data_IF_543784689578
#
_entry.id   IF_543784689578
#
_cell.length_a   1.000
_cell.length_b   1.000
_cell.length_c   1.000
_cell.angle_alpha   90.00
_cell.angle_beta   90.00
_cell.angle_gamma   90.00
#
_symmetry.space_group_name_H-M   'P 1'
#
loop_
_entity.id
_entity.type
_entity.pdbx_description
1 polymer ?
#
# COMPACT_ATOMS: atom_id res chain seq x y z
N UNK A 1 -25.09 -20.84 11.12
CA UNK A 1 -25.96 -19.95 12.11
C UNK A 1 -24.62 -19.18 13.11
N UNK A 2 -23.47 -19.48 13.19
CA UNK A 2 -23.01 -18.18 13.61
C UNK A 2 -22.76 -16.67 13.06
N UNK A 3 -23.00 -16.56 11.59
CA UNK A 3 -23.43 -15.35 11.07
C UNK A 3 -24.80 -14.88 11.93
N UNK A 4 -25.64 -15.39 12.51
CA UNK A 4 -26.93 -14.43 13.08
C UNK A 4 -26.67 -13.36 14.55
N UNK A 5 -25.39 -14.28 14.98
CA UNK A 5 -24.88 -13.93 16.33
C UNK A 5 -24.20 -12.13 16.17
N UNK A 6 -23.53 -12.26 14.99
CA UNK A 6 -23.11 -10.75 14.64
C UNK A 6 -23.97 -9.82 14.07
N UNK A 7 -25.15 -10.54 13.91
CA UNK A 7 -26.60 -9.42 13.13
C UNK A 7 -27.21 -9.06 14.66
N UNK A 8 -27.00 -9.87 15.67
CA UNK A 8 -28.00 -9.74 16.84
C UNK A 8 -27.06 -8.58 17.90
N UNK A 9 -26.07 -7.83 18.03
CA UNK A 9 -25.48 -6.99 18.50
C UNK A 9 -25.12 -7.04 19.99
N UNK A 10 -23.95 -7.18 20.16
CA UNK A 10 -23.19 -7.23 21.62
C UNK A 10 -22.65 -6.18 22.13
N UNK A 11 -23.34 -5.38 22.88
CA UNK A 11 -21.98 -4.90 23.65
C UNK A 11 -22.97 -3.38 23.40
N UNK A 12 -22.03 -2.47 22.43
CA UNK A 12 -21.72 -1.25 22.49
C UNK A 12 -21.83 -0.56 21.13
N UNK A 13 -22.25 -0.82 20.01
CA UNK A 13 -21.90 -0.25 18.45
C UNK A 13 -23.26 -0.13 17.80
N UNK A 14 -23.33 1.42 17.80
CA UNK A 14 -24.47 2.35 17.38
C UNK A 14 -24.07 2.13 15.65
N UNK A 15 -25.70 1.24 15.12
CA UNK A 15 -25.73 1.22 13.99
C UNK A 15 -25.35 2.53 13.17
N UNK A 16 -24.29 2.95 12.44
CA UNK A 16 -23.97 3.89 11.71
C UNK A 16 -23.97 3.30 10.62
N UNK A 17 -24.70 3.77 9.79
CA UNK A 17 -24.00 3.65 7.73
C UNK A 17 -22.97 4.27 7.82
N UNK A 18 -21.96 5.12 8.59
CA UNK A 18 -20.48 5.53 8.55
C UNK A 18 -19.58 4.66 9.87
N UNK A 19 -20.45 3.91 10.35
CA UNK A 19 -19.22 3.10 11.11
C UNK A 19 -18.15 2.32 10.33
N UNK A 20 -19.03 1.91 9.36
CA UNK A 20 -18.12 0.84 8.16
C UNK A 20 -17.06 1.93 7.44
N UNK A 21 -17.20 3.43 7.30
CA UNK A 21 -16.62 3.76 6.74
C UNK A 21 -15.22 4.26 7.91
N UNK A 22 -15.63 4.55 8.86
CA UNK A 22 -14.62 4.92 10.33
C UNK A 22 -13.80 3.42 10.49
N UNK A 23 -14.46 2.53 10.19
CA UNK A 23 -13.77 1.04 10.48
C UNK A 23 -12.07 1.24 9.33
N UNK A 24 -13.01 1.43 7.70
CA UNK A 24 -12.31 1.22 7.11
C UNK A 24 -10.92 2.40 7.05
N UNK A 25 -11.11 3.53 7.39
CA UNK A 25 -10.26 4.60 7.88
C UNK A 25 -9.28 4.42 8.89
N UNK A 26 -10.01 4.15 9.95
CA UNK A 26 -8.81 3.59 11.16
C UNK A 26 -7.89 2.28 10.74
N UNK A 27 -8.97 1.39 9.86
CA UNK A 27 -7.90 0.28 9.57
C UNK A 27 -6.41 0.79 8.17
N UNK A 28 -7.04 1.27 7.22
CA UNK A 28 -6.01 2.05 6.73
C UNK A 28 -5.11 2.87 6.91
N UNK A 29 -5.34 3.46 8.18
CA UNK A 29 -4.64 4.47 9.19
C UNK A 29 -3.64 3.91 9.62
N UNK A 30 -4.07 2.57 10.30
CA UNK A 30 -3.08 1.68 11.50
C UNK A 30 -2.03 0.79 10.52
N UNK A 31 -2.85 0.77 9.08
CA UNK A 31 -2.26 -0.67 8.59
C UNK A 31 -0.72 -0.16 7.94
N UNK A 32 -0.80 1.64 7.16
CA UNK A 32 0.34 2.24 6.81
C UNK A 32 1.51 2.18 7.62
N UNK A 33 1.52 2.87 8.72
CA UNK A 33 3.04 2.62 9.91
C UNK A 33 3.54 1.88 10.33
N UNK A 34 2.45 0.44 10.20
CA UNK A 34 2.77 -0.76 10.84
C UNK A 34 3.40 -1.39 9.41
N UNK A 35 3.02 -0.89 8.36
CA UNK A 35 3.78 -2.08 7.17
C UNK A 35 5.22 -1.26 7.34
N UNK A 36 5.27 0.48 7.16
CA UNK A 36 6.27 1.15 7.68
C UNK A 36 7.60 0.15 8.30
N UNK A 37 7.16 -0.22 9.46
CA UNK A 37 7.67 -0.79 10.10
C UNK A 37 8.29 -1.98 10.44
N UNK A 38 7.60 -2.77 9.83
CA UNK A 38 7.36 -4.26 8.68
C UNK A 38 8.26 -4.63 8.04
N UNK A 39 8.67 -2.81 7.11
CA UNK A 39 9.70 -2.97 6.04
C UNK A 39 11.29 -2.57 7.01
N UNK A 40 11.46 -1.75 7.88
CA UNK A 40 12.06 -1.50 8.47
C UNK A 40 12.70 -2.97 9.49
N UNK A 41 12.08 -3.22 10.27
CA UNK A 41 12.51 -4.68 11.18
C UNK A 41 12.65 -5.79 10.45
N UNK A 42 12.43 -5.97 8.80
CA UNK A 42 12.65 -7.26 8.08
C UNK A 42 13.91 -7.33 8.49
N UNK A 43 15.15 -6.46 8.29
CA UNK A 43 16.47 -6.80 8.54
C UNK A 43 17.04 -7.18 9.38
N UNK A 44 16.20 -6.88 10.73
CA UNK A 44 16.35 -7.04 12.47
C UNK A 44 15.70 -8.60 12.86
N UNK A 45 14.53 -8.51 12.59
CA UNK A 45 13.88 -9.90 12.75
C UNK A 45 12.71 -10.73 12.29
N UNK A 46 12.72 -11.43 11.46
CA UNK A 46 11.76 -12.33 10.44
C UNK A 46 10.14 -12.19 10.98
N UNK A 47 10.74 -13.24 12.45
CA UNK A 47 9.01 -12.87 13.49
C UNK A 47 8.19 -11.99 13.66
N UNK A 48 8.69 -10.38 14.03
CA UNK A 48 7.90 -9.55 14.15
C UNK A 48 7.97 -9.13 12.68
N UNK A 49 8.35 -9.08 11.39
CA UNK A 49 7.98 -8.60 9.99
C UNK A 49 7.00 -9.41 9.72
N UNK A 50 6.62 -11.03 10.21
CA UNK A 50 5.51 -11.72 10.02
C UNK A 50 4.02 -11.12 10.73
N UNK A 51 4.76 -10.60 11.89
CA UNK A 51 3.30 -10.40 12.97
C UNK A 51 2.52 -8.76 12.06
N UNK A 52 3.59 -7.84 12.04
CA UNK A 52 3.15 -6.91 11.58
C UNK A 52 2.46 -6.91 9.87
N UNK A 53 3.16 -7.79 9.05
CA UNK A 53 2.58 -7.86 7.72
C UNK A 53 1.32 -8.66 8.06
N UNK A 54 0.88 -9.70 9.23
CA UNK A 54 -0.64 -10.35 9.10
C UNK A 54 -1.36 -9.01 9.48
N UNK A 55 -1.23 -8.23 10.40
CA UNK A 55 -2.07 -6.71 10.98
C UNK A 55 -2.24 -5.83 9.43
N UNK A 56 -1.34 -5.55 9.01
CA UNK A 56 -1.66 -4.75 7.72
C UNK A 56 -2.29 -5.34 6.52
N UNK A 57 -2.33 -6.93 6.49
CA UNK A 57 -3.00 -7.31 5.57
C UNK A 57 -4.20 -7.41 6.24
N UNK A 58 -4.76 -7.81 7.08
CA UNK A 58 -5.90 -7.56 8.15
C UNK A 58 -6.88 -6.07 7.45
N UNK A 59 -5.65 -5.00 7.99
CA UNK A 59 -6.48 -3.83 7.92
C UNK A 59 -6.89 -3.74 6.12
N UNK A 60 -5.89 -3.93 5.43
CA UNK A 60 -6.37 -4.03 3.69
C UNK A 60 -7.44 -4.87 3.23
N UNK A 61 -7.73 -6.18 3.80
CA UNK A 61 -8.75 -7.05 3.65
C UNK A 61 -10.51 -6.04 4.02
N UNK A 62 -9.96 -5.30 5.29
CA UNK A 62 -11.36 -4.53 5.46
C UNK A 62 -12.03 -3.74 4.57
N UNK A 63 -10.60 -2.70 4.14
CA UNK A 63 -11.02 -2.00 2.82
C UNK A 63 -11.88 -2.75 1.61
N UNK A 64 -11.40 -3.87 1.36
CA UNK A 64 -12.28 -4.72 0.25
C UNK A 64 -13.75 -5.33 0.71
N UNK A 65 -13.86 -5.41 1.80
CA UNK A 65 -15.38 -5.30 2.60
C UNK A 65 -16.11 -4.31 2.42
N UNK A 66 -15.69 -3.57 2.94
CA UNK A 66 -16.16 -2.24 3.06
C UNK A 66 -16.65 -1.60 1.40
N UNK A 67 -15.81 -1.71 0.78
CA UNK A 67 -15.67 -1.23 -1.10
C UNK A 67 -17.31 -2.05 -1.44
N UNK A 68 -17.32 -3.30 -0.86
CA UNK A 68 -18.75 -4.39 -1.71
C UNK A 68 -19.99 -3.80 -1.22
N UNK A 69 -19.51 -3.04 0.16
CA UNK A 69 -21.02 -2.80 0.93
C UNK A 69 -21.65 -1.96 0.49
N UNK A 70 -20.38 -0.15 0.20
CA UNK A 70 -20.71 1.01 -0.44
C UNK A 70 -21.39 0.35 -1.87
N UNK A 71 -20.99 -0.50 -2.36
CA UNK A 71 -21.25 -0.77 -4.40
C UNK A 71 -22.83 -1.11 -4.09
N UNK A 72 -22.96 -1.94 -2.94
CA UNK A 72 -24.67 -2.61 -3.04
C UNK A 72 -25.51 -1.13 -2.64
N UNK A 73 -24.86 -0.63 -1.54
CA UNK A 73 -26.00 1.20 -1.11
C UNK A 73 -26.41 1.91 -2.77
N UNK A 74 -25.12 1.59 -3.77
CA UNK A 74 -25.16 3.04 -4.47
C UNK A 74 -25.76 2.53 -6.06
N UNK A 75 -25.40 1.53 -6.23
CA UNK A 75 -25.97 0.97 -7.60
C UNK A 75 -26.66 -0.40 -7.62
N UNK A 76 -27.48 -0.13 -8.31
CA UNK A 76 -28.67 -0.79 -8.67
C UNK A 76 -28.38 -2.80 -9.21
N UNK A 77 -28.94 -3.34 -8.76
CA UNK A 77 -28.70 -4.64 -8.64
C UNK A 77 -28.11 -5.04 -10.21
N UNK A 78 -28.82 -4.89 -11.24
CA UNK A 78 -28.72 -4.84 -12.67
C UNK A 78 -27.38 -4.77 -12.90
N UNK A 79 -26.59 -3.82 -12.11
CA UNK A 79 -25.60 -3.18 -12.59
C UNK A 79 -24.27 -3.57 -12.14
N UNK A 80 -24.29 -4.01 -10.83
CA UNK A 80 -23.28 -4.33 -9.65
C UNK A 80 -22.32 -5.24 -10.15
N UNK A 81 -22.33 -6.23 -10.78
CA UNK A 81 -21.14 -6.90 -11.35
C UNK A 81 -20.22 -6.27 -12.20
N UNK A 82 -20.59 -5.42 -12.94
CA UNK A 82 -19.65 -4.35 -13.69
C UNK A 82 -18.62 -3.07 -12.61
N UNK A 83 -19.73 -3.06 -12.04
CA UNK A 83 -18.93 -1.58 -11.10
C UNK A 83 -18.28 -2.82 -10.28
N UNK A 84 -18.65 -3.71 -9.79
CA UNK A 84 -16.63 -4.48 -9.14
C UNK A 84 -16.34 -4.90 -9.78
N UNK A 85 -16.65 -5.01 -11.21
CA UNK A 85 -15.16 -5.26 -12.14
C UNK A 85 -14.31 -4.17 -12.58
N UNK A 86 -15.49 -3.02 -12.90
CA UNK A 86 -14.12 -1.79 -13.04
C UNK A 86 -13.21 -1.60 -11.92
N UNK A 87 -13.99 -1.68 -10.86
CA UNK A 87 -13.22 -1.29 -9.00
C UNK A 87 -12.35 -2.32 -9.10
N UNK A 88 -12.27 -3.59 -9.21
CA UNK A 88 -11.11 -4.75 -9.43
C UNK A 88 -10.34 -4.74 -10.18
N UNK A 89 -10.19 -4.16 -11.51
CA UNK A 89 -10.08 -4.13 -12.80
C UNK A 89 -8.91 -2.55 -12.30
N UNK A 90 -9.35 -1.41 -12.06
CA UNK A 90 -8.22 -0.32 -11.44
C UNK A 90 -7.48 -0.50 -10.50
N UNK A 91 -8.31 -1.11 -9.44
CA UNK A 91 -7.51 -1.58 -8.16
C UNK A 91 -5.86 -2.66 -8.34
N UNK A 92 -5.94 -3.48 -9.41
CA UNK A 92 -5.22 -4.30 -10.06
C UNK A 92 -4.48 -3.69 -10.99
N UNK A 93 -5.04 -2.83 -11.95
CA UNK A 93 -3.85 -2.19 -12.91
C UNK A 93 -3.05 -0.57 -12.18
N UNK A 94 -3.81 -0.53 -11.10
CA UNK A 94 -3.08 0.36 -10.76
C UNK A 94 -2.02 -0.26 -9.05
N UNK A 95 -2.11 -0.95 -8.91
CA UNK A 95 -1.41 -2.13 -7.98
C UNK A 95 -0.50 -2.71 -8.64
N UNK A 96 -0.75 -3.92 -9.35
CA UNK A 96 0.35 -5.08 -10.18
C UNK A 96 1.43 -4.62 -11.43
N UNK A 97 0.28 -3.03 -12.16
CA UNK A 97 0.69 -2.91 -13.14
C UNK A 97 1.36 -1.28 -13.21
N UNK A 98 0.99 -0.78 -12.42
CA UNK A 98 1.81 0.73 -12.09
C UNK A 98 2.63 0.96 -11.09
N UNK A 99 2.48 -0.02 -10.28
CA UNK A 99 3.58 -0.03 -8.94
C UNK A 99 5.24 -0.20 -9.36
N UNK A 100 5.11 -1.36 -10.53
CA UNK A 100 6.94 -1.78 -10.88
C UNK A 100 7.21 -0.54 -11.76
N UNK A 101 6.43 0.43 -12.47
CA UNK A 101 6.80 1.71 -13.85
C UNK A 101 7.26 2.42 -12.86
N UNK A 102 6.51 3.05 -11.57
CA UNK A 102 6.67 3.82 -10.47
C UNK A 102 7.71 3.82 -9.64
N UNK A 103 8.20 2.24 -9.60
CA UNK A 103 9.42 2.14 -8.67
C UNK A 103 10.42 2.21 -9.83
N UNK A 104 10.97 1.99 -10.70
CA UNK A 104 11.40 2.09 -11.63
C UNK A 104 11.87 3.19 -12.07
N UNK A 105 10.77 4.15 -12.31
CA UNK A 105 10.78 5.56 -12.86
C UNK A 105 12.01 6.19 -11.90
N UNK A 106 11.65 6.00 -10.31
CA UNK A 106 12.18 6.58 -9.38
C UNK A 106 14.05 5.99 -9.04
N UNK A 107 13.96 4.62 -9.29
CA UNK A 107 15.02 4.36 -9.03
C UNK A 107 16.21 4.88 -10.20
N UNK A 108 15.60 4.70 -11.46
CA UNK A 108 16.20 5.53 -12.19
C UNK A 108 16.73 7.09 -12.41
N UNK A 109 15.94 7.85 -11.46
CA UNK A 109 15.73 9.17 -11.17
C UNK A 109 16.51 9.28 -10.33
N UNK A 110 17.01 8.56 -9.18
CA UNK A 110 17.96 8.62 -8.08
C UNK A 110 19.56 8.20 -8.89
N UNK A 111 19.15 7.00 -9.56
CA UNK A 111 20.67 6.43 -10.43
C UNK A 111 21.03 7.68 -11.41
N UNK A 112 20.53 8.18 -12.07
CA UNK A 112 20.66 9.77 -12.87
C UNK A 112 21.53 10.34 -11.82
N UNK A 113 20.42 10.95 -10.80
CA UNK A 113 21.42 12.09 -9.56
C UNK A 113 23.14 11.58 -9.45
N UNK A 114 22.82 10.08 -8.92
CA UNK A 114 23.98 9.14 -8.28
C UNK A 114 25.29 9.35 -9.19
N UNK A 115 25.03 8.58 -10.89
CA UNK A 115 25.52 8.84 -11.84
C UNK A 115 26.46 10.43 -12.37
N UNK A 116 26.05 11.13 -12.23
CA UNK A 116 26.04 12.79 -12.13
C UNK A 116 27.34 12.74 -11.15
N UNK A 117 26.46 12.62 -9.91
CA UNK A 117 27.50 13.21 -8.83
C UNK A 117 29.29 12.03 -8.95
N UNK A 118 28.81 10.78 -9.59
CA UNK A 118 29.68 10.12 -9.44
C UNK A 118 30.86 10.90 -10.97
N UNK A 119 30.04 11.03 -11.95
CA UNK A 119 30.97 11.29 -13.00
C UNK A 119 31.87 12.95 -12.73
N UNK A 120 31.38 13.59 -11.92
CA UNK A 120 31.83 14.88 -11.15
C UNK A 120 33.11 14.30 -10.35
N UNK A 121 32.64 13.52 -9.63
CA UNK A 121 33.39 12.49 -8.74
C UNK A 121 34.96 12.17 -9.61
N UNK A 122 34.80 11.61 -10.86
CA UNK A 122 35.72 10.73 -11.52
C UNK A 122 36.29 12.04 -12.40
N UNK A 123 35.90 13.18 -12.79
CA UNK A 123 36.14 14.18 -13.53
C UNK A 123 37.29 14.98 -12.28
N UNK A 124 36.68 15.09 -11.45
CA UNK A 124 37.26 15.93 -10.52
C UNK A 124 38.81 15.11 -9.72
N UNK A 125 38.70 13.66 -9.46
CA UNK A 125 39.63 13.03 -9.23
C UNK A 125 40.37 12.41 -10.27
N UNK A 126 39.93 12.24 -11.38
CA UNK A 126 41.31 11.94 -12.71
C UNK A 126 41.27 13.35 -13.55
N UNK A 127 41.18 14.52 -13.40
CA UNK A 127 41.83 15.51 -14.13
C UNK A 127 42.91 15.40 -12.88
N UNK A 128 42.88 15.38 -11.50
CA UNK A 128 43.63 15.60 -10.24
C UNK A 128 44.99 14.56 -10.35
N UNK A 129 44.62 13.29 -10.89
CA UNK A 129 46.09 12.40 -11.22
C UNK A 129 46.51 12.60 -12.47
N UNK A 130 46.07 13.33 -13.39
CA UNK A 130 46.74 13.54 -14.60
C UNK A 130 47.38 14.93 -14.52
N UNK A 131 47.42 15.30 -13.45
CA UNK A 131 47.88 16.74 -13.30
C UNK A 131 49.33 16.47 -12.35
N UNK A 132 49.30 15.61 -11.91
CA UNK A 132 50.93 15.13 -10.60
C UNK A 132 51.45 14.53 -11.61
N UNK A 133 51.70 14.01 -12.93
CA UNK A 133 52.08 13.51 -13.82
C UNK A 133 52.75 14.21 -15.19
N UNK A 134 52.75 15.67 -14.74
CA UNK A 134 53.13 16.36 -15.91
C UNK A 134 54.46 17.67 -15.01
#
# INVERSE_FOLDING_TARGET
MLSQIWRSGFGNISKNIHADLHVCALGSLFAVPFLYFGLILSSKSMILCWIFTFFAVTGCCVNSAVNIDILMSVISVQRRAIATAIQTLISHLFGDAFSPYLIGLISDALRGEFAKFYLVLLLVFGIREFSYLS
#
